data_IF_694629640378
#
_entry.id   IF_694629640378
#
_cell.length_a   1.000
_cell.length_b   1.000
_cell.length_c   1.000
_cell.angle_alpha   90.00
_cell.angle_beta   90.00
_cell.angle_gamma   90.00
#
_symmetry.space_group_name_H-M   'P 1'
#
loop_
_entity.id
_entity.type
_entity.pdbx_description
1 polymer ?
#
# COMPACT_ATOMS: atom_id res chain seq x y z
N UNK A 1 26.35 9.53 5.57
CA UNK A 1 25.34 8.04 5.25
C UNK A 1 24.11 9.17 5.11
N UNK A 2 23.49 8.94 4.03
CA UNK A 2 22.29 9.72 3.22
C UNK A 2 20.89 9.19 3.89
N UNK A 3 20.65 9.99 4.77
CA UNK A 3 19.17 9.36 5.97
C UNK A 3 18.60 9.25 4.58
N UNK A 4 17.86 8.38 3.73
CA UNK A 4 16.92 7.44 3.05
C UNK A 4 15.71 7.81 3.68
N UNK A 5 15.16 8.52 3.42
CA UNK A 5 13.49 8.40 3.90
C UNK A 5 13.00 7.10 3.44
N UNK A 6 12.90 6.15 4.02
CA UNK A 6 11.85 4.94 3.98
C UNK A 6 10.82 5.43 3.70
N UNK A 7 10.13 4.74 2.68
CA UNK A 7 8.93 4.60 2.47
C UNK A 7 7.97 3.93 2.68
N UNK A 8 6.61 4.60 2.83
CA UNK A 8 5.72 4.16 3.42
C UNK A 8 4.89 3.42 2.57
N UNK A 9 4.48 2.03 2.37
CA UNK A 9 3.07 1.55 1.56
C UNK A 9 1.89 1.28 1.93
N UNK A 10 1.07 1.86 1.22
CA UNK A 10 -0.55 1.49 2.37
C UNK A 10 -1.89 0.60 1.18
N UNK A 11 -2.00 -0.38 1.74
CA UNK A 11 -2.73 -1.36 0.67
C UNK A 11 -4.51 -1.07 1.88
N UNK A 12 -5.29 -0.22 1.53
CA UNK A 12 -6.78 0.12 1.90
C UNK A 12 -7.54 0.74 1.18
N UNK A 13 -8.60 0.51 2.17
CA UNK A 13 -9.99 1.48 1.31
C UNK A 13 -9.64 2.92 0.99
N UNK A 14 -10.19 4.10 0.80
CA UNK A 14 -9.97 5.04 0.20
C UNK A 14 -10.25 6.24 1.19
N UNK A 15 -11.10 5.74 2.48
CA UNK A 15 -10.50 6.85 3.65
C UNK A 15 -9.40 6.66 4.10
N UNK A 16 -8.87 5.28 4.54
CA UNK A 16 -7.74 4.96 5.01
C UNK A 16 -6.44 5.25 4.25
N UNK A 17 -6.57 5.32 2.80
CA UNK A 17 -5.29 5.85 2.20
C UNK A 17 -5.37 7.36 1.76
N UNK A 18 -6.49 8.38 1.93
CA UNK A 18 -6.98 9.56 2.08
C UNK A 18 -6.46 10.00 3.66
N UNK A 19 -6.40 9.08 4.63
CA UNK A 19 -5.75 9.57 6.07
C UNK A 19 -4.52 9.89 5.68
N UNK A 20 -3.76 8.38 5.33
CA UNK A 20 -2.18 8.98 4.81
C UNK A 20 -1.76 9.79 4.03
N UNK A 21 -2.59 10.10 3.01
CA UNK A 21 -2.17 11.26 2.38
C UNK A 21 -2.27 12.83 2.81
N UNK A 22 -3.55 12.79 3.96
CA UNK A 22 -3.41 13.86 5.11
C UNK A 22 -2.71 13.84 5.95
N UNK A 23 -2.06 13.18 6.29
CA UNK A 23 -0.87 12.92 7.71
C UNK A 23 0.37 12.98 7.02
N UNK A 24 0.28 13.32 5.70
CA UNK A 24 1.54 13.77 5.07
C UNK A 24 2.44 12.21 4.72
N UNK A 25 1.99 11.27 4.79
CA UNK A 25 2.11 10.09 3.79
C UNK A 25 1.83 9.21 2.91
N UNK A 26 1.94 10.26 2.01
CA UNK A 26 1.39 10.57 0.39
C UNK A 26 2.78 10.86 -0.79
N UNK A 27 4.03 10.79 -0.57
CA UNK A 27 4.66 10.51 -1.91
C UNK A 27 4.50 9.82 -2.92
N UNK A 28 3.98 10.72 -4.22
CA UNK A 28 3.98 9.92 -5.55
C UNK A 28 5.43 10.23 -5.89
N UNK A 29 6.04 9.33 -5.46
CA UNK A 29 7.45 9.15 -6.27
C UNK A 29 7.71 8.82 -7.49
N UNK A 30 8.79 9.29 -8.22
CA UNK A 30 9.03 9.74 -9.86
C UNK A 30 8.50 7.64 -10.46
N UNK A 31 8.79 6.56 -9.25
CA UNK A 31 8.55 5.68 -10.10
C UNK A 31 7.45 5.08 -9.50
N UNK A 32 6.31 5.71 -9.06
CA UNK A 32 5.00 5.06 -9.08
C UNK A 32 4.26 5.59 -7.64
N UNK A 33 3.05 4.92 -7.60
CA UNK A 33 2.29 4.88 -6.74
C UNK A 33 2.53 3.93 -5.54
N UNK A 34 2.69 4.44 -3.56
CA UNK A 34 3.18 3.73 -2.84
C UNK A 34 1.71 3.28 -2.39
N UNK A 35 0.59 3.33 -3.01
CA UNK A 35 -0.93 3.07 -2.07
C UNK A 35 -1.76 2.41 -3.06
N UNK A 36 -2.30 1.24 -2.61
CA UNK A 36 -3.53 0.66 -3.37
C UNK A 36 -4.67 1.04 -2.65
N UNK A 37 -5.51 1.71 -3.24
CA UNK A 37 -6.80 1.66 -3.08
C UNK A 37 -7.84 0.38 -3.33
N UNK A 38 -8.53 -0.28 -2.09
CA UNK A 38 -8.76 -1.76 -2.42
C UNK A 38 -10.45 -1.16 -1.99
N UNK A 39 -11.03 -1.81 -3.26
CA UNK A 39 -12.69 -1.54 -3.06
C UNK A 39 -13.43 -3.02 -3.34
N UNK A 40 -15.14 -2.94 -2.80
CA UNK A 40 -15.17 -4.35 -2.86
C UNK A 40 -15.43 -5.35 -4.26
N UNK A 41 -14.36 -4.54 -5.36
CA UNK A 41 -14.80 -4.83 -6.64
C UNK A 41 -13.08 -5.24 -7.32
N UNK A 42 -12.17 -4.87 -6.45
CA UNK A 42 -11.14 -4.95 -6.91
C UNK A 42 -10.40 -6.53 -6.43
N UNK A 43 -9.85 -7.20 -7.10
CA UNK A 43 -9.85 -8.87 -7.57
C UNK A 43 -8.43 -9.14 -6.46
N UNK A 44 -8.49 -10.01 -5.99
CA UNK A 44 -7.40 -10.60 -4.97
C UNK A 44 -5.73 -10.72 -6.06
N UNK A 45 -6.42 -11.12 -7.26
CA UNK A 45 -4.71 -11.01 -8.08
C UNK A 45 -4.15 -9.78 -7.60
N UNK A 46 -4.77 -8.55 -8.42
CA UNK A 46 -4.04 -7.21 -8.19
C UNK A 46 -3.43 -6.75 -6.52
N UNK A 47 -4.21 -7.20 -5.91
CA UNK A 47 -3.76 -7.27 -4.37
C UNK A 47 -2.16 -7.52 -4.17
N UNK A 48 -2.18 -8.97 -5.00
CA UNK A 48 -1.17 -10.14 -4.56
C UNK A 48 -0.25 -9.27 -5.46
N UNK A 49 -0.29 -9.05 -6.90
CA UNK A 49 0.84 -8.25 -7.80
C UNK A 49 1.38 -7.31 -7.35
N UNK A 50 0.03 -6.27 -6.50
CA UNK A 50 0.62 -4.90 -6.03
C UNK A 50 1.56 -5.21 -4.56
N UNK A 51 1.28 -6.25 -4.08
CA UNK A 51 1.90 -6.53 -2.85
C UNK A 51 3.31 -7.23 -3.18
N UNK A 52 3.68 -8.00 -3.88
CA UNK A 52 4.61 -8.29 -4.79
C UNK A 52 5.74 -7.04 -4.93
N UNK A 53 4.99 -6.32 -6.00
CA UNK A 53 5.60 -5.35 -6.28
C UNK A 53 6.32 -4.27 -5.33
N UNK A 54 5.49 -3.73 -4.13
CA UNK A 54 5.62 -3.44 -2.83
C UNK A 54 6.73 -3.89 -2.13
N UNK A 55 6.90 -5.18 -2.14
CA UNK A 55 7.81 -6.27 -1.39
C UNK A 55 9.28 -6.42 -1.98
N UNK A 56 9.16 -6.12 -2.98
CA UNK A 56 10.62 -6.37 -3.99
C UNK A 56 11.37 -4.86 -4.08
N UNK A 57 10.57 -4.16 -3.77
CA UNK A 57 11.70 -2.61 -3.60
C UNK A 57 11.77 -2.26 -1.92
N UNK A 58 13.75 -2.40 -2.15
CA UNK A 58 14.14 -2.18 -0.65
C UNK A 58 14.13 -0.99 0.02
N UNK A 59 13.65 0.65 -1.15
CA UNK A 59 12.94 1.70 -0.40
C UNK A 59 11.98 1.70 0.30
N UNK A 60 11.08 0.80 0.20
CA UNK A 60 9.96 0.52 1.42
C UNK A 60 10.62 -0.06 2.45
N UNK A 61 10.01 1.00 3.60
CA UNK A 61 9.99 0.15 5.00
C UNK A 61 8.84 -0.48 5.68
N UNK A 62 8.28 -0.03 5.30
CA UNK A 62 6.81 -0.23 6.23
C UNK A 62 5.89 -0.70 5.17
N UNK A 63 5.45 -1.46 5.17
CA UNK A 63 4.00 -1.49 4.67
C UNK A 63 2.32 -1.91 5.04
N UNK A 64 1.85 -0.63 5.00
CA UNK A 64 0.36 -1.36 6.08
C UNK A 64 -1.06 -1.90 5.41
N UNK A 65 -0.82 -2.71 5.86
CA UNK A 65 -2.47 -2.83 5.38
C UNK A 65 -3.64 -3.44 6.36
N UNK A 66 -4.83 -2.77 5.55
CA UNK A 66 -5.75 -2.74 6.43
C UNK A 66 -6.77 -4.03 6.55
N UNK A 67 -7.56 -4.33 7.61
CA UNK A 67 -7.86 -5.32 8.19
C UNK A 67 -8.65 -6.00 7.09
N UNK A 68 -9.94 -4.58 6.49
CA UNK A 68 -10.46 -5.61 5.94
C UNK A 68 -10.27 -5.87 4.11
N UNK A 69 -8.96 -5.44 3.78
CA UNK A 69 -8.47 -6.73 3.09
C UNK A 69 -8.25 -7.74 3.01
N UNK A 70 -7.39 -7.69 4.52
CA UNK A 70 -6.71 -8.99 4.84
C UNK A 70 -8.33 -10.05 5.23
N UNK A 71 -9.36 -9.37 5.24
CA UNK A 71 -10.77 -10.77 5.74
C UNK A 71 -10.68 -11.69 4.33
N UNK A 72 -11.22 -10.62 3.23
CA UNK A 72 -11.27 -11.19 1.74
C UNK A 72 -10.37 -12.68 1.49
N UNK A 73 -9.27 -12.74 2.07
CA UNK A 73 -7.97 -13.50 1.93
C UNK A 73 -8.44 -15.00 2.74
N UNK A 74 -8.91 -14.84 3.66
CA UNK A 74 -9.61 -15.91 4.53
C UNK A 74 -10.56 -16.38 4.46
N UNK A 75 -11.47 -16.41 3.42
CA UNK A 75 -12.57 -17.30 3.14
C UNK A 75 -12.52 -17.86 2.22
N UNK A 76 -11.13 -18.34 1.40
CA UNK A 76 -11.35 -19.16 0.24
C UNK A 76 -10.36 -20.46 0.51
#
# INVERSE_FOLDING_TARGET
MSDGTKLVAVIGDEDTVTGFILAGIGHRTAEGCNFLVVNSNTPISVIESTFRTLTTRDDIAILLITQQACICDRFS
#
